data_IF_306012774108
#
_entry.id   IF_306012774108
#
_cell.length_a   1.000
_cell.length_b   1.000
_cell.length_c   1.000
_cell.angle_alpha   90.00
_cell.angle_beta   90.00
_cell.angle_gamma   90.00
#
_symmetry.space_group_name_H-M   'P 1'
#
loop_
_entity.id
_entity.type
_entity.pdbx_description
1 polymer ?
#
# COMPACT_ATOMS: atom_id res chain seq x y z
N UNK A 1 -16.13 -0.11 -17.78
CA UNK A 1 -17.00 -0.61 -16.39
C UNK A 1 -16.12 -1.03 -15.53
N UNK A 2 -16.44 -0.13 -14.01
CA UNK A 2 -15.73 -0.09 -12.54
C UNK A 2 -16.30 -1.66 -11.88
N UNK A 3 -14.87 -2.32 -11.26
CA UNK A 3 -15.76 -3.92 -11.03
C UNK A 3 -16.64 -3.44 -10.08
N UNK A 4 -17.58 -3.93 -10.19
CA UNK A 4 -19.02 -4.30 -8.86
C UNK A 4 -18.67 -4.38 -7.62
N UNK A 5 -17.46 -5.56 -7.26
CA UNK A 5 -16.90 -6.03 -5.71
C UNK A 5 -15.99 -5.46 -5.67
N UNK A 6 -16.17 -4.61 -4.63
CA UNK A 6 -15.05 -3.90 -3.78
C UNK A 6 -13.82 -5.18 -3.28
N UNK A 7 -12.72 -4.50 -3.66
CA UNK A 7 -11.37 -5.18 -3.34
C UNK A 7 -11.61 -5.82 -1.90
N UNK A 8 -12.23 -5.86 -0.99
CA UNK A 8 -12.48 -6.23 0.26
C UNK A 8 -13.74 -6.70 0.44
N UNK A 9 -14.67 -7.43 -0.29
CA UNK A 9 -15.63 -7.77 -0.12
C UNK A 9 -16.16 -9.35 0.68
N UNK A 10 -16.80 -9.48 1.63
CA UNK A 10 -16.92 -10.44 2.25
C UNK A 10 -16.61 -11.68 1.49
N UNK A 11 -15.53 -12.97 1.94
CA UNK A 11 -15.69 -14.10 1.37
C UNK A 11 -14.46 -13.94 0.13
N UNK A 12 -13.65 -12.62 0.42
CA UNK A 12 -11.93 -12.38 -0.42
C UNK A 12 -11.06 -13.27 -0.02
N UNK A 13 -10.37 -14.53 -0.08
CA UNK A 13 -9.09 -14.66 0.98
C UNK A 13 -8.41 -13.85 0.43
N UNK A 14 -7.49 -13.31 1.40
CA UNK A 14 -6.36 -12.19 0.79
C UNK A 14 -6.67 -11.39 -0.24
N UNK A 15 -7.44 -10.05 0.36
CA UNK A 15 -7.85 -9.31 -0.88
C UNK A 15 -6.28 -8.22 -1.24
N UNK A 16 -6.74 -8.32 -2.68
CA UNK A 16 -5.62 -7.06 -3.13
C UNK A 16 -5.44 -5.99 -2.40
N UNK A 17 -4.32 -5.49 -2.10
CA UNK A 17 -4.11 -4.27 -1.68
C UNK A 17 -3.45 -2.90 -2.78
N UNK A 18 -3.55 -1.67 -2.42
CA UNK A 18 -2.76 -0.75 -2.44
C UNK A 18 -1.54 -0.24 -1.73
N UNK A 19 -0.56 -0.81 -2.38
CA UNK A 19 0.67 0.30 -1.80
C UNK A 19 0.85 1.37 -1.34
N UNK A 20 1.42 2.67 -1.20
CA UNK A 20 1.38 3.95 -1.53
C UNK A 20 2.44 4.92 -0.83
N UNK A 21 3.71 4.82 -1.16
CA UNK A 21 4.86 5.55 -0.72
C UNK A 21 4.94 7.18 -0.40
N UNK A 22 5.11 7.52 0.53
CA UNK A 22 4.87 9.48 0.72
C UNK A 22 5.23 9.82 1.37
N UNK A 23 5.89 10.76 0.81
CA UNK A 23 6.47 12.28 2.07
C UNK A 23 5.53 12.88 2.97
N UNK A 24 5.65 12.82 4.61
CA UNK A 24 4.70 13.55 5.18
C UNK A 24 5.58 14.16 5.91
N UNK A 25 5.68 15.20 6.32
CA UNK A 25 6.70 16.10 7.67
C UNK A 25 8.20 15.73 7.26
N UNK A 26 8.62 15.31 6.55
CA UNK A 26 10.24 15.00 6.60
C UNK A 26 10.32 13.70 6.66
N UNK A 27 9.26 12.56 6.71
CA UNK A 27 9.44 11.26 7.47
C UNK A 27 8.79 10.57 6.17
N UNK A 28 9.39 9.17 5.44
CA UNK A 28 8.80 8.41 4.11
C UNK A 28 8.13 7.37 5.02
N UNK A 29 6.82 7.50 4.65
CA UNK A 29 5.84 6.79 5.33
C UNK A 29 5.17 5.73 4.17
N UNK A 30 4.67 4.94 4.03
CA UNK A 30 4.35 3.42 3.95
C UNK A 30 2.55 3.62 4.36
N UNK A 31 1.67 3.65 3.45
CA UNK A 31 0.51 3.29 3.46
C UNK A 31 -0.41 2.26 2.60
N UNK A 32 -0.91 1.01 3.59
CA UNK A 32 -1.22 0.06 2.98
C UNK A 32 -2.98 0.17 3.26
N UNK A 33 -3.53 -0.22 1.93
CA UNK A 33 -5.28 0.05 2.03
C UNK A 33 -5.65 -0.64 0.88
N UNK A 34 -7.56 -0.57 1.24
CA UNK A 34 -7.91 -0.69 0.14
C UNK A 34 -8.17 -0.53 -0.98
N UNK A 35 -7.66 -1.01 -2.54
CA UNK A 35 -7.64 -0.35 -3.58
C UNK A 35 -8.83 0.78 -4.24
N UNK A 36 -8.42 1.92 -4.71
CA UNK A 36 -9.67 2.65 -4.85
C UNK A 36 -10.24 3.21 -3.94
N UNK A 37 -9.59 3.55 -2.36
CA UNK A 37 -10.43 3.83 -1.23
C UNK A 37 -9.60 4.86 -0.62
N UNK A 38 -9.09 5.48 -1.06
CA UNK A 38 -7.54 6.53 -0.80
C UNK A 38 -8.23 7.57 -0.12
N UNK A 39 -9.54 7.90 0.46
CA UNK A 39 -10.50 9.02 0.87
C UNK A 39 -11.13 8.38 2.13
N UNK A 40 -11.65 6.93 1.97
CA UNK A 40 -12.55 6.48 3.08
C UNK A 40 -12.34 6.31 4.64
N UNK A 41 -10.55 6.27 4.67
CA UNK A 41 -10.11 6.08 6.30
C UNK A 41 -10.48 5.02 6.63
N UNK A 42 -11.18 3.69 5.92
CA UNK A 42 -11.20 2.79 6.54
C UNK A 42 -10.09 1.58 5.98
N UNK A 43 -9.55 0.82 7.26
CA UNK A 43 -8.86 -0.38 6.16
C UNK A 43 -7.83 0.25 6.18
N UNK A 44 -6.74 1.15 6.57
CA UNK A 44 -5.99 1.78 6.23
C UNK A 44 -4.52 1.62 7.45
N UNK A 45 -3.28 1.02 6.95
CA UNK A 45 -2.55 1.15 7.94
C UNK A 45 -1.19 2.26 7.54
N UNK A 46 -0.52 2.64 8.42
CA UNK A 46 0.34 4.19 7.61
C UNK A 46 1.20 3.86 8.83
N UNK A 47 2.56 3.18 8.17
CA UNK A 47 3.88 3.04 8.82
C UNK A 47 4.97 3.94 8.22
N UNK A 48 5.11 4.54 9.50
CA UNK A 48 6.72 5.58 9.31
C UNK A 48 8.03 4.61 8.98
N UNK A 49 8.69 4.57 8.00
CA UNK A 49 10.09 3.86 7.87
C UNK A 49 11.29 4.67 8.14
N UNK A 50 12.14 4.46 8.70
CA UNK A 50 13.30 4.91 8.65
C UNK A 50 13.83 4.98 7.33
N UNK A 51 15.38 5.69 7.45
CA UNK A 51 15.92 5.52 6.26
C UNK A 51 16.58 4.21 5.58
N UNK A 52 16.87 3.31 6.24
CA UNK A 52 17.64 2.44 6.33
C UNK A 52 16.25 1.52 5.48
N UNK A 53 15.15 1.31 6.19
CA UNK A 53 14.58 0.81 5.82
C UNK A 53 13.22 0.86 4.53
N UNK A 54 13.46 1.96 4.03
CA UNK A 54 13.24 2.47 3.00
C UNK A 54 13.65 2.37 1.67
N UNK A 55 15.42 2.10 2.34
CA UNK A 55 16.34 1.87 1.16
C UNK A 55 16.38 0.39 0.02
N UNK A 56 16.02 -0.24 1.93
CA UNK A 56 15.88 -1.86 1.56
C UNK A 56 14.93 -2.04 0.64
N UNK A 57 13.90 -1.19 1.20
CA UNK A 57 12.35 -1.67 0.53
C UNK A 57 12.40 -1.04 -1.25
N UNK A 58 13.24 0.03 -1.30
CA UNK A 58 13.26 0.49 -2.59
C UNK A 58 14.21 -0.64 -3.87
N UNK A 59 15.00 -1.29 -2.84
CA UNK A 59 15.86 -2.50 -3.55
C UNK A 59 15.50 -3.54 -3.82
N UNK A 60 13.94 -3.50 -2.83
CA UNK A 60 13.38 -5.38 -2.88
C UNK A 60 12.51 -5.25 -4.11
N UNK A 61 11.77 -3.88 -3.92
CA UNK A 61 10.92 -3.52 -5.17
C UNK A 61 11.06 -3.78 -6.18
N UNK A 62 12.54 -3.24 -6.95
CA UNK A 62 13.08 -3.27 -8.09
C UNK A 62 12.88 -4.47 -8.79
N UNK A 63 13.85 -5.53 -7.13
CA UNK A 63 14.07 -7.05 -7.91
C UNK A 63 12.79 -7.52 -8.31
N UNK A 64 11.81 -7.57 -7.52
CA UNK A 64 10.18 -7.95 -7.58
C UNK A 64 9.99 -6.99 -9.25
N UNK A 65 10.35 -6.44 -9.71
CA UNK A 65 9.96 -5.72 -10.98
C UNK A 65 10.68 -6.92 -12.08
N UNK A 66 11.66 -7.04 -11.92
CA UNK A 66 12.67 -8.18 -12.82
C UNK A 66 12.39 -9.43 -12.87
N UNK A 67 11.36 -9.94 -12.35
CA UNK A 67 10.84 -11.56 -11.65
C UNK A 67 9.68 -11.52 -12.62
#
# INVERSE_FOLDING_TARGET
>A
MLPTVGPEAPGIANPQRQLELFTHGGKICLRIGAVNCENSGTNRYTVELSPDVAAELASALKLLAEA
#
